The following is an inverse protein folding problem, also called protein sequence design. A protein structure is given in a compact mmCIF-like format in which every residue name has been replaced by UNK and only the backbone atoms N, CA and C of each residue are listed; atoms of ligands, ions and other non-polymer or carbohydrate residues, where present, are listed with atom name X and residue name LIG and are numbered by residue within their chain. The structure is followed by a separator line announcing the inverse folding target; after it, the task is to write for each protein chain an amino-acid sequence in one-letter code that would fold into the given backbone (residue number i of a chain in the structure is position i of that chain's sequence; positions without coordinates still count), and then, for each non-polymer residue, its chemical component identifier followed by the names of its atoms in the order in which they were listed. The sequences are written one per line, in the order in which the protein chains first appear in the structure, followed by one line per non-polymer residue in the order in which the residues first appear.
data_IF_210709561172
#
_entry.id   IF_210709561172
#
_cell.length_a   1.000
_cell.length_b   1.000
_cell.length_c   1.000
_cell.angle_alpha   90.00
_cell.angle_beta   90.00
_cell.angle_gamma   90.00
#
_symmetry.space_group_name_H-M   'P 1'
#
loop_
_entity.id
_entity.type
_entity.pdbx_description
1 polymer ?
#
# COMPACT_ATOMS: atom_id res chain seq x y z
N UNK A 1 31.93 -14.53 -19.56
CA UNK A 1 30.25 -14.46 -19.65
C UNK A 1 29.67 -13.43 -19.11
N UNK A 2 29.29 -11.97 -19.47
CA UNK A 2 29.30 -11.27 -18.91
C UNK A 2 27.48 -11.48 -19.04
N UNK A 3 26.72 -11.55 -17.91
CA UNK A 3 25.50 -11.05 -17.33
C UNK A 3 25.04 -9.77 -17.31
N UNK A 4 24.08 -9.91 -18.69
CA UNK A 4 23.48 -8.58 -19.19
C UNK A 4 22.50 -7.98 -17.84
N UNK A 5 22.73 -6.70 -17.79
CA UNK A 5 21.90 -6.00 -17.16
C UNK A 5 19.98 -6.36 -17.14
N UNK A 6 19.18 -7.27 -16.11
CA UNK A 6 18.14 -7.51 -16.58
C UNK A 6 17.07 -5.97 -16.50
N UNK A 7 16.73 -5.31 -17.97
CA UNK A 7 16.05 -4.25 -17.65
C UNK A 7 15.07 -4.57 -17.50
N UNK A 8 14.49 -4.16 -16.19
CA UNK A 8 13.17 -3.83 -15.23
C UNK A 8 12.84 -2.49 -15.88
N UNK A 9 11.70 -2.56 -16.66
CA UNK A 9 11.33 -0.69 -16.62
C UNK A 9 11.47 0.14 -15.56
N UNK A 10 12.13 1.37 -15.80
CA UNK A 10 12.56 2.08 -14.47
C UNK A 10 11.51 2.34 -13.40
N UNK A 11 9.88 2.32 -13.74
CA UNK A 11 8.40 2.47 -13.06
C UNK A 11 7.60 1.23 -13.52
N UNK A 12 7.28 1.17 -12.41
CA UNK A 12 5.94 0.57 -12.36
C UNK A 12 5.09 1.08 -13.38
N UNK A 13 4.03 -0.05 -13.87
CA UNK A 13 2.69 1.02 -14.35
C UNK A 13 1.54 1.55 -13.47
N UNK A 14 1.64 1.69 -12.39
CA UNK A 14 1.09 2.26 -11.41
C UNK A 14 1.85 4.12 -11.11
N UNK A 15 3.30 3.91 -10.85
CA UNK A 15 4.02 4.80 -11.69
C UNK A 15 3.89 5.98 -13.07
N UNK A 16 4.03 4.82 -13.89
CA UNK A 16 3.49 5.51 -14.91
C UNK A 16 2.28 6.26 -15.65
N UNK A 17 1.20 5.70 -14.90
CA UNK A 17 -0.26 5.70 -14.54
C UNK A 17 -0.74 6.74 -14.17
N UNK A 18 0.11 7.19 -12.90
CA UNK A 18 0.17 8.55 -12.28
C UNK A 18 0.87 9.51 -12.70
N UNK A 19 2.20 9.42 -13.90
CA UNK A 19 2.79 10.22 -14.81
C UNK A 19 1.69 11.19 -15.58
N UNK A 20 0.81 9.91 -16.50
CA UNK A 20 -0.34 10.55 -17.32
C UNK A 20 -1.10 11.58 -16.65
N UNK A 21 -1.41 11.81 -15.40
CA UNK A 21 -1.95 12.85 -14.96
C UNK A 21 -1.56 13.67 -14.56
N UNK A 22 -0.23 14.66 -14.99
CA UNK A 22 0.42 15.86 -15.09
C UNK A 22 0.43 15.63 -16.79
N UNK A 23 0.91 14.98 -17.18
CA UNK A 23 0.17 15.13 -18.75
C UNK A 23 -1.28 15.76 -19.44
N UNK A 24 -2.27 15.02 -18.81
CA UNK A 24 -3.24 15.75 -18.72
C UNK A 24 -3.56 17.34 -17.84
N UNK A 25 -3.11 17.78 -17.77
CA UNK A 25 -3.27 19.01 -16.95
C UNK A 25 -4.03 19.07 -15.68
N UNK A 26 -4.11 17.86 -14.82
CA UNK A 26 -4.63 18.17 -13.04
C UNK A 26 -3.74 18.65 -13.00
N UNK A 27 -4.20 19.85 -12.23
CA UNK A 27 -4.28 21.18 -11.23
C UNK A 27 -3.51 20.57 -9.94
N UNK A 28 -2.28 21.39 -9.61
CA UNK A 28 -1.84 20.56 -8.77
C UNK A 28 -2.05 20.95 -7.26
N UNK A 29 -3.31 21.58 -7.24
CA UNK A 29 -4.29 22.02 -6.08
C UNK A 29 -5.32 20.38 -5.74
N UNK A 30 -5.28 19.31 -6.46
CA UNK A 30 -5.75 18.44 -6.53
C UNK A 30 -4.44 17.43 -5.72
N UNK A 31 -3.46 17.48 -5.95
CA UNK A 31 -2.87 16.84 -5.74
C UNK A 31 -2.93 16.24 -4.27
N UNK A 32 -3.14 16.77 -3.19
CA UNK A 32 -3.77 16.37 -1.80
C UNK A 32 -4.54 15.45 -2.05
N UNK A 33 -5.80 15.65 -2.11
CA UNK A 33 -7.21 14.86 -2.23
C UNK A 33 -6.73 13.56 -3.39
N UNK A 34 -5.48 13.47 -3.86
CA UNK A 34 -5.09 12.95 -4.68
C UNK A 34 -4.36 11.36 -4.12
N UNK A 35 -3.41 11.90 -2.85
CA UNK A 35 -2.64 11.36 -2.40
C UNK A 35 -3.91 11.04 -0.81
N UNK A 36 -4.64 11.74 -0.43
CA UNK A 36 -5.41 10.88 0.87
C UNK A 36 -6.08 9.88 0.25
N UNK A 37 -6.75 9.70 -1.45
CA UNK A 37 -8.05 9.02 -1.97
C UNK A 37 -7.00 7.30 -2.21
N UNK A 38 -5.41 7.79 -2.54
CA UNK A 38 -4.41 6.74 -2.26
C UNK A 38 -4.17 6.17 -0.92
N UNK A 39 -3.99 7.05 0.23
CA UNK A 39 -3.64 6.57 1.06
C UNK A 39 -4.70 5.72 1.79
N UNK A 40 -5.71 5.91 1.83
CA UNK A 40 -6.99 5.55 2.34
C UNK A 40 -7.60 3.97 2.00
N UNK A 41 -7.12 4.37 0.51
CA UNK A 41 -6.91 2.80 -0.42
C UNK A 41 -6.09 1.70 0.55
N UNK A 42 -4.72 2.03 0.40
CA UNK A 42 -4.00 1.36 1.14
C UNK A 42 -4.27 1.24 2.40
N UNK A 43 -4.50 2.01 3.17
CA UNK A 43 -4.98 1.52 4.21
C UNK A 43 -6.22 0.81 4.47
N UNK A 44 -7.17 0.82 3.87
CA UNK A 44 -7.96 -0.11 3.52
C UNK A 44 -7.40 -1.92 3.41
N UNK A 45 -6.50 -2.03 2.14
CA UNK A 45 -6.11 -3.06 2.09
C UNK A 45 -5.21 -3.79 3.32
N UNK A 46 -4.02 -2.67 3.67
CA UNK A 46 -3.58 -3.03 4.74
C UNK A 46 -4.34 -3.82 5.98
N UNK A 47 -5.51 -2.77 6.88
CA UNK A 47 -6.31 -3.35 7.45
C UNK A 47 -7.02 -5.02 7.27
N UNK A 48 -7.69 -4.93 5.97
CA UNK A 48 -8.01 -6.33 5.35
C UNK A 48 -6.88 -7.70 5.49
N UNK A 49 -5.79 -7.21 5.20
CA UNK A 49 -4.40 -8.26 5.35
C UNK A 49 -4.27 -8.53 6.58
N UNK A 50 -4.00 -7.39 7.67
CA UNK A 50 -4.19 -7.45 9.19
C UNK A 50 -4.96 -8.28 9.71
N UNK A 51 -6.35 -8.41 9.51
CA UNK A 51 -7.14 -9.19 9.74
C UNK A 51 -7.62 -9.96 9.46
N UNK A 52 -7.00 -10.64 7.98
CA UNK A 52 -6.86 -12.73 7.51
C UNK A 52 -5.62 -12.92 7.83
N UNK A 53 -4.18 -12.14 8.28
CA UNK A 53 -3.42 -12.92 9.75
C UNK A 53 -3.87 -12.65 11.02
N UNK A 54 -4.75 -12.20 11.78
CA UNK A 54 -5.15 -12.15 12.42
C UNK A 54 -5.86 -13.33 12.88
N UNK A 55 -6.70 -14.13 12.10
CA UNK A 55 -7.73 -15.20 12.08
C UNK A 55 -6.58 -16.04 11.62
N UNK A 56 -5.96 -16.06 10.61
CA UNK A 56 -5.31 -17.28 10.19
C UNK A 56 -3.89 -17.84 11.69
N UNK A 57 -3.92 -16.90 12.45
CA UNK A 57 -2.91 -17.15 13.44
C UNK A 57 -4.20 -17.68 14.95
N UNK A 58 -5.33 -17.57 14.49
CA UNK A 58 -6.43 -18.02 15.55
C UNK A 58 -5.99 -16.55 16.86
N UNK A 59 -5.94 -15.64 16.51
CA UNK A 59 -5.86 -14.46 17.72
C UNK A 59 -7.33 -14.25 17.76
N UNK A 60 -7.55 -13.90 18.76
CA UNK A 60 -9.09 -13.76 19.47
C UNK A 60 -8.43 -12.37 20.86
N UNK A 61 -9.94 -11.95 20.91
CA UNK A 61 -10.13 -10.79 22.11
C UNK A 61 -8.95 -11.15 23.34
N UNK A 62 -9.03 -12.34 23.32
CA UNK A 62 -8.22 -12.79 24.97
C UNK A 62 -6.25 -12.87 24.47
N UNK A 63 -6.36 -12.86 22.88
CA UNK A 63 -5.03 -12.93 22.46
C UNK A 63 -4.33 -11.43 23.27
N UNK A 64 -5.37 -10.73 22.46
CA UNK A 64 -5.25 -8.73 22.48
C UNK A 64 -4.90 -8.88 23.96
N UNK A 65 -5.87 -8.96 25.15
CA UNK A 65 -5.75 -8.71 26.87
C UNK A 65 -4.86 -9.40 27.19
N UNK A 66 -3.63 -10.51 26.78
CA UNK A 66 -3.09 -10.76 27.10
C UNK A 66 -1.63 -9.84 26.87
N UNK A 67 -1.41 -9.55 25.29
CA UNK A 67 -0.63 -8.53 24.80
C UNK A 67 -0.64 -7.37 25.38
N UNK A 68 -2.01 -6.62 26.05
CA UNK A 68 -1.68 -5.41 26.45
C UNK A 68 -1.41 -5.39 28.20
N UNK A 69 -1.90 -6.37 28.29
CA UNK A 69 -0.95 -7.04 30.10
C UNK A 69 0.44 -7.22 29.75
N UNK A 70 1.36 -7.65 28.44
CA UNK A 70 2.60 -7.68 28.79
C UNK A 70 2.47 -9.13 29.26
N UNK A 71 1.66 -10.29 28.94
CA UNK A 71 1.56 -11.79 28.94
C UNK A 71 2.09 -12.43 27.94
#
# INVERSE_FOLDING_TARGET
MMASPSTRPPLSNMQMELLKLYSAGVPDEYLTEIKEMIARFLLSKAREAAGKSWQEKGYSDKTAEKWIKGE
#
